data_IF_106304016085
#
_entry.id   IF_106304016085
#
_cell.length_a   1.000
_cell.length_b   1.000
_cell.length_c   1.000
_cell.angle_alpha   90.00
_cell.angle_beta   90.00
_cell.angle_gamma   90.00
#
_symmetry.space_group_name_H-M   'P 1'
#
loop_
_entity.id
_entity.type
_entity.pdbx_description
1 polymer ?
#
# COMPACT_ATOMS: atom_id res chain seq x y z
N UNK A 1 40.50 19.78 -11.01
CA UNK A 1 40.11 19.08 -9.46
C UNK A 1 38.97 18.30 -9.91
N UNK A 2 39.37 17.71 -9.45
CA UNK A 2 38.26 16.18 -10.01
C UNK A 2 37.57 15.86 -8.36
N UNK A 3 36.36 15.83 -8.14
CA UNK A 3 35.24 16.06 -7.20
C UNK A 3 35.48 14.42 -7.50
N UNK A 4 36.06 13.67 -6.64
CA UNK A 4 35.69 12.33 -6.06
C UNK A 4 34.42 11.94 -5.27
N UNK A 5 33.46 11.73 -6.50
CA UNK A 5 32.40 11.86 -5.73
C UNK A 5 32.01 9.95 -5.07
N UNK A 6 32.74 9.94 -4.07
CA UNK A 6 32.65 8.54 -3.06
C UNK A 6 30.91 8.74 -2.87
N UNK A 7 30.20 7.82 -3.54
CA UNK A 7 29.14 7.37 -2.92
C UNK A 7 28.98 6.34 -1.98
N UNK A 8 28.52 6.83 -0.60
CA UNK A 8 28.46 6.14 0.36
C UNK A 8 27.56 4.86 0.41
N UNK A 9 28.18 3.89 0.62
CA UNK A 9 26.86 2.69 0.89
C UNK A 9 26.09 2.72 1.42
N UNK A 10 24.93 2.50 0.78
CA UNK A 10 23.28 3.23 1.54
C UNK A 10 23.29 2.19 2.79
N UNK A 11 22.91 2.58 4.06
CA UNK A 11 22.86 2.27 5.37
C UNK A 11 21.36 1.04 4.48
N UNK A 12 21.16 0.36 5.64
CA UNK A 12 19.92 -0.46 5.71
C UNK A 12 18.47 0.02 6.11
N UNK A 13 18.45 1.44 6.62
CA UNK A 13 17.16 2.50 7.34
C UNK A 13 16.81 3.02 5.63
N UNK A 14 18.12 3.41 5.16
CA UNK A 14 17.67 4.25 3.54
C UNK A 14 17.34 3.08 2.31
N UNK A 15 18.02 2.04 2.34
CA UNK A 15 17.93 0.78 1.51
C UNK A 15 16.59 0.38 1.86
N UNK A 16 15.92 0.39 3.04
CA UNK A 16 14.52 0.14 3.04
C UNK A 16 13.56 0.99 2.98
N UNK A 17 13.58 2.31 3.59
CA UNK A 17 13.07 2.91 2.50
C UNK A 17 12.44 3.73 1.22
N UNK A 18 13.73 3.06 0.55
CA UNK A 18 13.80 3.24 -1.29
C UNK A 18 12.78 1.87 -1.63
N UNK A 19 12.31 0.94 -0.74
CA UNK A 19 11.81 -0.05 -1.25
C UNK A 19 10.33 0.69 -1.28
N UNK A 20 10.01 1.59 -0.80
CA UNK A 20 8.61 1.83 -1.09
C UNK A 20 7.44 1.53 -0.03
N UNK A 21 7.87 0.15 0.56
CA UNK A 21 7.16 -0.24 1.36
C UNK A 21 6.54 -0.07 2.46
N UNK A 22 5.31 -0.21 2.98
CA UNK A 22 4.90 0.17 4.67
C UNK A 22 5.82 -0.43 5.40
N UNK A 23 6.39 0.43 6.31
CA UNK A 23 6.98 0.00 7.36
C UNK A 23 7.01 -1.53 8.20
N UNK A 24 5.63 -1.65 8.54
CA UNK A 24 4.61 -2.87 9.06
C UNK A 24 4.73 -3.61 7.88
N UNK A 25 5.09 -3.82 6.89
CA UNK A 25 5.66 -4.80 5.99
C UNK A 25 6.00 -5.91 6.34
N UNK A 26 5.92 -7.33 6.67
CA UNK A 26 6.65 -8.60 7.27
C UNK A 26 7.25 -9.47 5.89
N UNK A 27 8.52 -9.58 6.86
CA UNK A 27 10.10 -10.17 6.36
C UNK A 27 9.89 -11.36 5.18
N UNK A 28 8.71 -12.28 6.11
CA UNK A 28 8.27 -13.58 5.00
C UNK A 28 7.58 -13.28 4.24
N UNK A 29 7.15 -11.45 3.72
CA UNK A 29 6.34 -11.82 2.22
C UNK A 29 7.72 -11.01 1.52
N UNK A 30 8.50 -10.85 1.51
CA UNK A 30 9.58 -10.14 1.05
C UNK A 30 10.28 -11.31 -0.46
N UNK A 31 9.82 -10.23 -1.33
CA UNK A 31 10.23 -11.40 -2.45
C UNK A 31 11.89 -11.52 -2.41
N UNK A 32 12.01 -12.62 -2.93
CA UNK A 32 14.08 -12.85 -3.38
C UNK A 32 14.47 -12.96 -1.85
N UNK A 33 14.00 -12.70 -0.88
CA UNK A 33 14.30 -13.12 0.75
C UNK A 33 14.88 -14.72 1.05
N UNK A 34 16.43 -14.95 0.71
CA UNK A 34 16.36 -16.25 1.27
C UNK A 34 16.07 -16.53 2.64
N UNK A 35 15.39 -17.77 2.62
CA UNK A 35 15.05 -18.45 4.08
C UNK A 35 16.08 -18.23 5.22
N UNK A 36 17.23 -18.65 5.28
CA UNK A 36 18.27 -18.25 5.86
C UNK A 36 18.14 -17.03 6.93
N UNK A 37 18.62 -16.24 6.00
CA UNK A 37 19.00 -14.84 6.81
C UNK A 37 17.43 -14.26 7.26
N UNK A 38 16.25 -14.29 6.43
CA UNK A 38 14.67 -14.17 6.82
C UNK A 38 15.07 -15.30 8.44
N UNK A 39 14.91 -16.29 8.47
CA UNK A 39 14.51 -17.02 10.03
C UNK A 39 15.62 -16.96 10.71
N UNK A 40 16.57 -16.23 10.86
CA UNK A 40 17.96 -15.84 11.91
C UNK A 40 17.15 -14.34 11.92
N UNK A 41 16.89 -13.79 11.32
CA UNK A 41 16.24 -11.89 11.66
C UNK A 41 15.05 -12.41 12.39
N UNK A 42 13.86 -12.78 12.16
CA UNK A 42 12.40 -13.54 13.08
C UNK A 42 12.89 -14.06 13.79
N UNK A 43 13.81 -14.70 14.18
CA UNK A 43 14.28 -15.44 15.74
C UNK A 43 14.66 -14.66 16.66
N UNK A 44 15.86 -13.34 16.01
CA UNK A 44 16.07 -11.89 16.82
C UNK A 44 14.70 -11.47 17.06
N UNK A 45 13.25 -10.93 16.49
CA UNK A 45 12.23 -10.55 16.90
C UNK A 45 12.16 -9.66 15.11
N UNK A 46 13.19 -9.29 15.11
CA UNK A 46 13.19 -8.88 13.18
C UNK A 46 12.00 -9.09 12.51
N UNK A 47 10.88 -8.37 12.92
CA UNK A 47 9.52 -8.97 11.85
C UNK A 47 9.00 -8.33 10.90
N UNK A 48 9.49 -6.98 10.77
CA UNK A 48 9.01 -5.92 9.62
C UNK A 48 10.51 -5.15 9.11
N UNK A 49 9.83 -4.57 8.16
CA UNK A 49 10.72 -3.59 7.15
C UNK A 49 11.30 -2.58 8.18
N UNK A 50 10.10 -2.20 9.47
CA UNK A 50 10.28 -1.16 10.38
C UNK A 50 11.55 -1.23 11.18
N UNK A 51 11.39 -2.74 11.89
CA UNK A 51 12.07 -3.24 13.02
C UNK A 51 13.74 -3.26 11.96
N UNK A 52 13.58 -3.91 10.92
CA UNK A 52 14.55 -4.61 10.14
C UNK A 52 15.51 -2.55 9.96
N UNK A 53 15.00 -1.74 9.72
CA UNK A 53 15.55 -0.29 9.13
C UNK A 53 16.11 0.48 10.70
N UNK A 54 15.70 -0.36 12.09
CA UNK A 54 16.71 -0.09 12.97
C UNK A 54 17.82 -0.25 13.24
N UNK A 55 17.87 -1.30 12.37
CA UNK A 55 19.55 -2.09 12.31
C UNK A 55 20.20 -1.50 11.30
N UNK A 56 21.61 -1.68 11.84
CA UNK A 56 22.92 -0.71 10.81
C UNK A 56 23.61 -2.32 10.42
N UNK A 57 24.46 -2.41 9.47
CA UNK A 57 25.00 -3.45 9.10
C UNK A 57 25.96 -4.20 10.31
N UNK A 58 26.78 -3.70 11.08
CA UNK A 58 26.96 -4.04 12.35
C UNK A 58 25.94 -5.18 13.34
N UNK A 59 24.74 -4.29 13.47
CA UNK A 59 24.08 -5.47 14.26
C UNK A 59 23.70 -5.96 14.06
N UNK A 60 23.66 -6.11 12.86
CA UNK A 60 22.85 -7.76 12.13
C UNK A 60 23.75 -8.45 12.29
N UNK A 61 25.44 -8.45 11.82
CA UNK A 61 26.22 -8.99 12.23
C UNK A 61 26.60 -9.72 13.44
N UNK A 62 25.94 -8.96 14.42
CA UNK A 62 26.07 -9.71 15.48
C UNK A 62 24.59 -10.78 15.86
N UNK A 63 24.19 -11.05 14.99
CA UNK A 63 22.75 -12.11 15.30
C UNK A 63 23.75 -13.25 15.09
N UNK A 64 23.52 -14.17 15.66
CA UNK A 64 24.00 -15.28 16.12
C UNK A 64 23.99 -16.22 14.23
N UNK A 65 25.10 -16.47 14.02
CA UNK A 65 25.03 -17.34 12.65
C UNK A 65 24.54 -16.38 11.35
N UNK A 66 24.45 -15.25 11.74
CA UNK A 66 24.72 -14.02 10.27
C UNK A 66 25.49 -13.33 10.10
N UNK A 67 26.19 -14.30 9.06
CA UNK A 67 27.44 -14.16 8.17
C UNK A 67 27.23 -13.04 7.25
N UNK A 68 28.25 -12.47 6.76
CA UNK A 68 28.41 -11.73 5.30
C UNK A 68 27.48 -11.64 4.61
N UNK A 69 27.36 -13.08 4.10
CA UNK A 69 26.52 -13.46 3.12
C UNK A 69 25.18 -13.38 3.20
N UNK A 70 24.25 -13.30 4.73
CA UNK A 70 23.38 -13.64 4.53
C UNK A 70 23.13 -11.68 4.67
N UNK A 71 24.00 -10.82 5.07
CA UNK A 71 24.13 -8.93 5.05
C UNK A 71 23.98 -9.12 3.33
N UNK A 72 24.78 -9.32 3.07
CA UNK A 72 25.20 -8.91 1.54
C UNK A 72 23.85 -9.15 1.06
N UNK A 73 23.16 -10.52 1.10
CA UNK A 73 21.94 -10.89 0.79
C UNK A 73 20.71 -10.00 1.15
N UNK A 74 20.83 -9.74 2.29
CA UNK A 74 19.30 -8.49 2.35
C UNK A 74 19.78 -7.83 1.85
N UNK A 75 21.08 -6.70 1.61
CA UNK A 75 20.97 -5.49 1.27
C UNK A 75 21.07 -5.87 -0.46
N UNK A 76 21.32 -6.34 -0.85
CA UNK A 76 20.81 -6.56 -2.47
C UNK A 76 19.18 -7.37 -2.74
N UNK A 77 18.60 -7.46 -1.86
CA UNK A 77 17.43 -7.79 -1.94
C UNK A 77 16.66 -6.11 -1.70
N UNK A 78 17.10 -5.62 -0.89
CA UNK A 78 16.22 -4.16 -0.30
C UNK A 78 16.60 -3.69 -1.99
N UNK A 79 17.81 -3.64 -2.37
CA UNK A 79 18.14 -2.74 -3.22
C UNK A 79 17.09 -2.87 -4.71
N UNK A 80 17.59 -4.25 -4.74
CA UNK A 80 16.93 -5.07 -6.03
C UNK A 80 15.11 -4.28 -5.60
N UNK A 81 14.64 -4.27 -4.48
CA UNK A 81 13.15 -3.28 -4.35
C UNK A 81 12.74 -2.24 -4.56
N UNK A 82 14.30 -1.34 -4.03
CA UNK A 82 14.48 0.06 -4.14
C UNK A 82 14.24 0.31 -5.77
N UNK A 83 15.29 -0.61 -6.79
CA UNK A 83 15.35 -0.03 -7.80
C UNK A 83 14.22 -0.29 -8.82
N UNK A 84 13.50 -1.39 -7.91
CA UNK A 84 11.72 -1.62 -8.81
C UNK A 84 11.40 -0.54 -8.31
N UNK A 85 10.92 -0.35 -7.07
CA UNK A 85 10.17 0.89 -6.72
C UNK A 85 10.57 2.25 -7.08
N UNK A 86 12.15 2.51 -7.59
CA UNK A 86 12.19 3.75 -8.44
C UNK A 86 11.87 3.86 -9.58
N UNK A 87 11.97 2.42 -10.42
CA UNK A 87 11.72 2.69 -11.60
C UNK A 87 10.24 2.64 -11.97
N UNK A 88 9.19 2.20 -11.10
CA UNK A 88 7.94 2.63 -11.29
C UNK A 88 7.10 3.70 -10.62
N UNK A 89 8.34 4.90 -9.65
CA UNK A 89 7.88 6.18 -9.49
C UNK A 89 8.53 6.79 -10.67
N UNK A 90 9.51 6.59 -11.84
CA UNK A 90 9.87 7.77 -12.89
C UNK A 90 8.45 7.83 -13.72
N UNK A 91 7.74 6.51 -13.68
CA UNK A 91 6.71 6.99 -14.76
C UNK A 91 4.83 7.64 -13.71
N UNK A 92 5.34 7.28 -12.46
CA UNK A 92 3.82 7.67 -11.36
C UNK A 92 3.54 8.84 -11.88
N UNK A 93 2.27 9.30 -11.68
CA UNK A 93 1.94 10.21 -11.46
C UNK A 93 2.04 11.34 -10.33
N UNK A 94 2.20 12.74 -10.40
CA UNK A 94 2.44 13.43 -9.08
C UNK A 94 2.01 13.62 -7.74
N UNK A 95 0.67 13.34 -7.72
CA UNK A 95 0.01 12.57 -6.58
C UNK A 95 0.09 11.36 -5.98
N UNK A 96 0.96 10.41 -6.80
CA UNK A 96 0.84 9.20 -6.76
C UNK A 96 1.98 8.84 -5.17
N UNK A 97 2.82 9.62 -4.98
CA UNK A 97 3.96 9.95 -4.15
C UNK A 97 3.30 10.38 -2.80
N UNK A 98 2.38 11.24 -2.55
CA UNK A 98 1.58 11.59 -1.72
C UNK A 98 0.91 10.41 -1.02
N UNK A 99 0.18 9.13 -1.46
CA UNK A 99 -0.64 7.91 -1.16
C UNK A 99 0.20 7.11 -1.50
N UNK A 100 1.35 6.62 -1.45
CA UNK A 100 2.36 5.28 -1.68
C UNK A 100 2.39 4.22 -0.51
N UNK A 101 2.46 5.00 0.88
CA UNK A 101 1.85 4.38 1.36
C UNK A 101 0.67 3.73 2.08
N UNK A 102 -0.50 3.74 1.26
CA UNK A 102 -1.88 3.30 0.96
C UNK A 102 -1.49 1.96 0.60
N UNK A 103 -0.25 1.44 -0.31
CA UNK A 103 -0.51 0.02 -1.17
C UNK A 103 -0.44 -0.75 0.44
N UNK A 104 -1.90 -1.72 -0.44
CA UNK A 104 -1.85 -2.40 0.25
C UNK A 104 -3.00 -2.42 1.65
N UNK A 105 -3.16 -1.62 2.05
CA UNK A 105 -4.10 -0.59 3.49
C UNK A 105 -5.03 -1.61 3.53
N UNK A 106 -5.36 -2.32 2.58
CA UNK A 106 -7.24 -2.53 3.01
C UNK A 106 -7.12 -4.07 3.05
N UNK A 107 -5.76 -4.34 3.11
CA UNK A 107 -5.62 -5.99 2.89
C UNK A 107 -6.03 -7.02 3.92
N UNK A 108 -6.30 -6.31 5.14
CA UNK A 108 -6.17 -7.65 6.31
C UNK A 108 -7.32 -6.95 6.97
N UNK A 109 -8.65 -6.62 6.48
CA UNK A 109 -9.26 -6.10 6.23
C UNK A 109 -9.55 -4.90 6.87
N UNK A 110 -10.67 -4.11 6.50
CA UNK A 110 -10.73 -2.61 7.03
C UNK A 110 -12.45 -2.20 7.78
N UNK A 111 -12.30 -1.47 8.64
CA UNK A 111 -13.03 -0.89 9.01
C UNK A 111 -13.65 0.66 8.45
N UNK A 112 -14.81 1.15 9.05
CA UNK A 112 -15.17 2.49 8.27
C UNK A 112 -14.03 3.40 8.82
N UNK A 113 -13.48 3.25 9.80
CA UNK A 113 -12.37 4.41 9.97
C UNK A 113 -11.41 4.37 8.68
N UNK A 114 -10.73 3.25 9.09
CA UNK A 114 -9.79 3.48 8.02
C UNK A 114 -10.20 3.49 6.57
N UNK A 115 -10.76 2.93 6.12
CA UNK A 115 -11.35 2.92 5.14
C UNK A 115 -11.82 4.49 4.47
N UNK A 116 -12.37 5.37 5.52
CA UNK A 116 -12.44 6.85 5.35
C UNK A 116 -11.50 7.44 5.18
N UNK A 117 -10.29 6.99 6.25
CA UNK A 117 -9.38 7.51 6.15
C UNK A 117 -8.02 7.55 4.89
N UNK A 118 -7.74 6.08 4.21
CA UNK A 118 -7.63 6.35 2.98
C UNK A 118 -8.55 6.68 1.62
N UNK A 119 -9.83 6.94 1.43
CA UNK A 119 -10.50 7.40 0.69
C UNK A 119 -10.23 8.94 0.68
N UNK A 120 -10.32 9.78 1.68
CA UNK A 120 -10.27 11.51 2.11
C UNK A 120 -9.02 11.26 1.82
N UNK A 121 -7.38 10.31 1.79
CA UNK A 121 -6.32 11.02 1.20
C UNK A 121 -5.86 10.90 0.00
N UNK A 122 -6.84 10.02 -0.94
CA UNK A 122 -6.87 9.72 -2.07
C UNK A 122 -7.44 11.44 -2.85
N UNK A 123 -8.71 11.26 -2.39
CA UNK A 123 -9.36 12.88 -2.28
C UNK A 123 -8.26 14.28 -2.52
N UNK A 124 -8.03 13.81 -1.16
CA UNK A 124 -6.73 15.19 -1.33
C UNK A 124 -6.04 15.20 -2.09
N UNK A 125 -5.32 14.34 -2.07
CA UNK A 125 -4.30 13.98 -3.32
C UNK A 125 -4.48 14.59 -4.59
N UNK A 126 -5.62 14.75 -5.14
CA UNK A 126 -6.41 15.18 -5.96
C UNK A 126 -6.73 14.49 -7.28
N UNK A 127 -7.18 12.68 -6.75
CA UNK A 127 -7.85 11.92 -7.43
C UNK A 127 -8.93 13.11 -7.94
N UNK A 128 -8.95 12.36 -9.66
CA UNK A 128 -10.45 12.79 -10.04
C UNK A 128 -11.64 11.61 -9.72
N UNK A 129 -12.88 12.62 -9.57
CA UNK A 129 -14.02 11.82 -8.82
C UNK A 129 -13.81 11.82 -7.57
N UNK A 130 -15.12 11.22 -6.90
CA UNK A 130 -15.41 10.94 -5.66
C UNK A 130 -15.62 9.56 -5.14
N UNK A 131 -14.17 8.58 -4.52
CA UNK A 131 -14.54 6.91 -4.10
C UNK A 131 -15.58 7.43 -2.72
N UNK A 132 -15.78 6.50 -2.74
CA UNK A 132 -17.16 5.71 -1.89
C UNK A 132 -16.88 4.37 -1.35
N UNK A 133 -17.14 4.10 -0.34
CA UNK A 133 -17.84 2.62 0.31
C UNK A 133 -19.39 2.51 0.27
N UNK A 134 -19.49 1.64 -0.46
CA UNK A 134 -20.68 1.16 0.10
C UNK A 134 -21.02 -0.61 0.95
N UNK A 135 -21.53 -0.09 2.22
CA UNK A 135 -21.67 -1.08 2.91
C UNK A 135 -22.98 -2.20 2.52
N UNK A 136 -23.19 -3.45 2.97
CA UNK A 136 -24.25 -4.51 2.89
C UNK A 136 -25.25 -3.96 3.86
N UNK A 137 -25.25 -3.72 5.24
CA UNK A 137 -25.46 -2.87 6.73
C UNK A 137 -24.85 -2.14 7.17
N UNK A 138 -25.67 -1.64 7.94
CA UNK A 138 -25.33 -0.33 8.88
C UNK A 138 -26.44 -0.25 10.21
N UNK A 139 -26.07 -0.77 11.38
CA UNK A 139 -26.87 -0.93 12.12
C UNK A 139 -26.56 -0.40 13.23
N UNK A 140 -26.78 -0.87 15.13
CA UNK A 140 -26.41 0.16 15.70
C UNK A 140 -25.09 -0.19 16.36
N UNK A 141 -24.26 -1.04 15.67
CA UNK A 141 -22.84 -1.42 15.60
C UNK A 141 -21.92 -0.45 14.67
N UNK A 142 -22.56 -0.19 13.90
CA UNK A 142 -21.94 0.71 12.56
C UNK A 142 -22.46 0.03 11.18
N UNK A 143 -21.56 0.36 10.43
CA UNK A 143 -21.15 -0.01 9.32
C UNK A 143 -20.82 -2.07 9.39
N UNK A 144 -21.06 -2.58 8.75
CA UNK A 144 -20.83 -4.01 8.15
C UNK A 144 -21.79 -5.04 7.32
N UNK A 145 -21.02 -5.92 7.45
CA UNK A 145 -20.77 -6.89 5.98
C UNK A 145 -20.17 -6.81 4.65
N UNK A 146 -20.47 -7.47 3.76
CA UNK A 146 -19.66 -7.20 2.60
C UNK A 146 -19.21 -5.81 2.17
N UNK A 147 -18.68 -5.39 1.39
CA UNK A 147 -18.38 -3.44 1.20
C UNK A 147 -17.73 -3.82 -0.33
N UNK A 148 -18.05 -2.91 -1.14
CA UNK A 148 -17.51 -2.37 -2.53
C UNK A 148 -17.21 -1.27 -2.28
N UNK A 149 -15.80 -0.51 -3.02
CA UNK A 149 -16.12 0.84 -3.40
C UNK A 149 -16.49 1.19 -4.84
N UNK A 150 -16.63 2.14 -4.99
CA UNK A 150 -17.28 3.29 -5.92
C UNK A 150 -16.69 4.68 -6.50
N UNK A 151 -16.70 5.13 -7.47
CA UNK A 151 -16.43 5.80 -7.85
C UNK A 151 -17.76 6.86 -8.88
N UNK A 152 -18.19 8.15 -7.88
CA UNK A 152 -18.96 9.51 -8.33
C UNK A 152 -17.88 9.93 -9.31
N UNK A 153 -17.65 10.00 -10.59
CA UNK A 153 -16.92 10.62 -11.47
C UNK A 153 -17.21 11.63 -12.28
N UNK A 154 -18.36 11.83 -12.20
CA UNK A 154 -19.62 12.69 -12.73
C UNK A 154 -20.48 14.13 -11.61
N UNK A 155 -19.71 13.53 -10.58
CA UNK A 155 -20.75 14.55 -9.33
C UNK A 155 -22.29 14.19 -9.14
N UNK A 156 -23.02 12.81 -9.70
CA UNK A 156 -24.44 12.75 -9.97
C UNK A 156 -24.58 12.46 -10.76
N UNK A 157 -23.56 11.86 -12.19
CA UNK A 157 -24.33 11.07 -12.95
C UNK A 157 -24.30 9.29 -12.61
N UNK A 158 -24.09 8.99 -11.76
CA UNK A 158 -24.54 7.66 -10.97
C UNK A 158 -23.07 6.78 -10.79
N UNK A 159 -22.82 5.85 -9.78
CA UNK A 159 -22.13 5.29 -9.32
C UNK A 159 -21.49 4.20 -10.44
N UNK A 160 -20.06 4.24 -10.43
CA UNK A 160 -19.48 3.39 -11.58
C UNK A 160 -18.58 2.59 -10.77
N UNK A 161 -18.28 1.00 -10.86
CA UNK A 161 -16.86 0.22 -9.92
C UNK A 161 -15.57 0.86 -10.28
N UNK A 162 -14.62 0.48 -9.24
CA UNK A 162 -13.35 1.02 -9.35
C UNK A 162 -13.18 0.03 -10.46
N UNK A 163 -12.02 0.77 -11.70
CA UNK A 163 -11.44 0.29 -12.80
C UNK A 163 -9.85 0.30 -12.59
N UNK A 164 -9.49 -0.38 -13.14
CA UNK A 164 -7.51 0.16 -13.35
C UNK A 164 -7.10 -0.78 -12.15
N UNK A 165 -6.26 -0.28 -12.11
CA UNK A 165 -4.99 -0.82 -10.82
C UNK A 165 -5.66 -0.26 -9.39
N UNK A 166 -6.11 0.47 -9.51
CA UNK A 166 -6.16 1.09 -8.28
C UNK A 166 -6.80 -0.06 -6.87
N UNK A 167 -8.15 -0.75 -7.40
CA UNK A 167 -8.53 -1.68 -6.27
C UNK A 167 -7.49 -2.70 -5.80
N UNK A 168 -7.22 -3.42 -6.63
CA UNK A 168 -5.94 -4.12 -6.50
C UNK A 168 -4.55 -3.69 -5.75
N UNK A 169 -4.27 -2.38 -6.02
CA UNK A 169 -3.02 -2.04 -5.33
C UNK A 169 -3.93 -1.38 -3.91
N UNK A 170 -5.09 -1.11 -3.31
CA UNK A 170 -5.24 -0.78 -1.78
C UNK A 170 -5.56 -1.66 -1.53
N UNK A 171 -5.86 -3.08 -2.08
CA UNK A 171 -6.34 -4.31 -1.13
C UNK A 171 -5.44 -5.54 -1.15
N UNK A 172 -4.59 -5.64 -2.19
CA UNK A 172 -3.79 -6.59 -2.51
C UNK A 172 -1.86 -6.27 -1.19
N UNK A 173 -1.48 -7.43 -1.13
CA UNK A 173 -0.26 -7.25 -0.67
C UNK A 173 1.02 -6.81 -1.75
N UNK A 174 1.35 -5.50 -1.48
CA UNK A 174 2.44 -5.04 -2.30
C UNK A 174 3.53 -5.84 -2.98
N UNK A 175 3.71 -7.46 -2.49
CA UNK A 175 4.56 -8.23 -2.81
C UNK A 175 3.84 -9.16 -3.19
N UNK A 176 2.77 -9.28 -3.49
CA UNK A 176 1.95 -10.46 -4.36
C UNK A 176 2.05 -10.37 -5.48
N UNK A 177 2.65 -11.51 -6.40
CA UNK A 177 3.10 -11.58 -8.00
C UNK A 177 1.59 -10.62 -8.41
N UNK A 178 2.04 -9.85 -9.55
CA UNK A 178 0.98 -9.65 -10.16
C UNK A 178 0.06 -8.29 -9.39
N UNK A 179 0.10 -8.02 -8.19
CA UNK A 179 -0.37 -6.43 -7.58
C UNK A 179 0.34 -5.41 -8.65
N UNK A 180 -0.52 -4.52 -8.52
CA UNK A 180 0.02 -2.87 -9.71
C UNK A 180 0.88 -2.83 -8.26
N UNK A 181 2.37 -1.77 -9.12
CA UNK A 181 2.98 -1.32 -7.97
C UNK A 181 2.56 0.41 -7.73
N UNK A 182 1.90 0.61 -8.52
CA UNK A 182 0.95 1.72 -8.56
C UNK A 182 -0.65 1.39 -8.66
N UNK A 183 -0.96 2.83 -8.24
CA UNK A 183 -2.67 2.56 -8.40
C UNK A 183 -3.59 2.81 -9.78
N UNK A 184 -2.29 2.90 -10.89
CA UNK A 184 -2.67 3.16 -12.61
C UNK A 184 -2.70 4.45 -12.93
N UNK A 185 -3.44 4.57 -13.82
CA UNK A 185 -3.66 5.90 -14.66
C UNK A 185 -5.35 6.26 -14.10
N UNK A 186 -5.07 7.66 -13.16
CA UNK A 186 -6.82 7.59 -13.06
C UNK A 186 -8.12 7.78 -14.26
N UNK A 187 -7.45 7.90 -15.28
CA UNK A 187 -8.41 8.32 -16.02
C UNK A 187 -9.02 6.83 -16.45
N UNK A 188 -8.40 5.84 -15.72
CA UNK A 188 -8.54 4.45 -16.17
C UNK A 188 -9.13 3.55 -14.67
N UNK A 189 -9.78 4.57 -13.80
CA UNK A 189 -10.19 4.05 -12.46
C UNK A 189 -11.88 4.34 -12.68
N UNK A 190 -12.37 4.96 -13.19
CA UNK A 190 -13.58 4.90 -13.91
C UNK A 190 -14.50 3.88 -14.66
N UNK A 191 -14.68 2.78 -14.04
CA UNK A 191 -15.08 1.22 -14.42
C UNK A 191 -16.51 1.25 -14.71
N UNK A 192 -17.14 -0.11 -15.00
CA UNK A 192 -18.57 -0.09 -15.26
C UNK A 192 -19.53 0.79 -14.90
N UNK A 193 -20.43 1.17 -15.28
CA UNK A 193 -21.60 1.58 -14.38
C UNK A 193 -22.41 0.37 -13.50
N UNK A 194 -22.75 0.60 -12.15
CA UNK A 194 -23.25 0.13 -11.00
C UNK A 194 -24.61 0.28 -11.22
N UNK A 195 -24.80 0.59 -11.67
CA UNK A 195 -26.64 1.06 -12.16
C UNK A 195 -27.22 1.24 -11.13
N UNK A 196 -26.75 2.55 -10.23
CA UNK A 196 -27.35 3.13 -9.32
C UNK A 196 -26.89 4.30 -8.90
N UNK A 197 -27.38 5.10 -8.11
CA UNK A 197 -26.82 6.35 -7.99
C UNK A 197 -26.78 6.98 -6.35
N UNK A 198 -25.96 7.77 -6.10
CA UNK A 198 -25.60 8.16 -4.43
C UNK A 198 -26.54 8.61 -3.68
N UNK A 199 -28.00 8.93 -4.40
CA UNK A 199 -29.34 9.26 -3.75
C UNK A 199 -30.40 7.91 -3.71
N UNK A 200 -29.74 6.84 -4.17
CA UNK A 200 -30.41 6.03 -3.86
C UNK A 200 -30.03 5.03 -3.03
N UNK A 201 -29.01 5.04 -2.13
CA UNK A 201 -28.27 5.09 -0.74
C UNK A 201 -29.02 5.49 0.71
N UNK A 202 -29.95 4.86 1.43
CA UNK A 202 -30.71 5.44 2.48
C UNK A 202 -29.70 5.61 3.87
N UNK A 203 -28.22 5.35 3.74
CA UNK A 203 -27.48 5.87 4.96
C UNK A 203 -26.17 6.33 4.22
N UNK A 204 -25.50 7.55 5.33
CA UNK A 204 -24.52 7.88 4.52
C UNK A 204 -23.89 8.58 6.03
N UNK A 205 -22.47 8.94 6.09
CA UNK A 205 -21.53 9.14 7.33
C UNK A 205 -21.53 10.63 7.08
N UNK A 206 -21.77 10.90 5.94
CA UNK A 206 -21.49 12.78 5.25
C UNK A 206 -19.90 12.57 4.79
N UNK A 207 -19.08 11.53 4.62
CA UNK A 207 -17.67 11.45 4.32
C UNK A 207 -17.95 9.91 3.10
N UNK A 208 -17.45 9.38 3.29
CA UNK A 208 -16.87 8.53 2.25
C UNK A 208 -17.66 6.88 2.58
N UNK A 209 -18.27 6.85 3.16
CA UNK A 209 -18.97 5.50 3.27
C UNK A 209 -20.98 5.93 3.48
N UNK A 210 -21.35 4.87 2.80
CA UNK A 210 -22.95 4.66 2.82
C UNK A 210 -22.97 3.13 2.99
N UNK A 211 -23.86 2.80 2.97
CA UNK A 211 -24.85 1.31 2.90
C UNK A 211 -26.52 1.47 2.16
N UNK A 212 -26.87 0.34 1.83
CA UNK A 212 -27.72 0.07 0.85
C UNK A 212 -28.91 -0.40 1.35
N UNK A 213 -29.41 -0.54 2.89
CA UNK A 213 -30.02 -0.99 3.51
C UNK A 213 -30.05 -0.92 5.59
N UNK A 214 -30.59 -0.32 5.85
CA UNK A 214 -30.95 -0.87 7.82
C UNK A 214 -31.91 -1.64 7.90
N UNK A 215 -31.47 -2.96 8.49
CA UNK A 215 -32.59 -3.85 8.93
C UNK A 215 -32.81 -3.93 10.26
#
# INVERSE_FOLDING_TARGET
MSITDTTATPTIAELVNATGLPGNTDLRLLPGMHALPRNLMLREGIRTLAILAEHDDASLMDIRNFGVWCRDHVRAVLAELGERHAAIMRNAPPWHQEIADLAGALRDGYDEHLITSVLARVTEAGAPGYLLCVWAEHDAAGYGGDSEVYIDADHGGGLCHVGGDLWAWLSQHPLTPGTPATPGDPATWKGNSAGFDLDSLPVDDGRHNFARTSY
#
